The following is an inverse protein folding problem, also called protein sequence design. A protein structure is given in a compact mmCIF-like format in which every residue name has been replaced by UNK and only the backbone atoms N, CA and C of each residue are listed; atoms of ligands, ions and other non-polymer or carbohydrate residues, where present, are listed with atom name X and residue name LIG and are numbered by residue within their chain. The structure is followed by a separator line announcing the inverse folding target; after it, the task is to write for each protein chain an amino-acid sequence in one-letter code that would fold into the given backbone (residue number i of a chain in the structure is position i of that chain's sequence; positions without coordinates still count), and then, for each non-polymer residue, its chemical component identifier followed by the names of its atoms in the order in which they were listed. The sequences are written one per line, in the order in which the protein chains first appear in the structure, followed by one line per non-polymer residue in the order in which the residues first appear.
data_IF_740842369873
#
_entry.id   IF_740842369873
#
_cell.length_a   1.000
_cell.length_b   1.000
_cell.length_c   1.000
_cell.angle_alpha   90.00
_cell.angle_beta   90.00
_cell.angle_gamma   90.00
#
_symmetry.space_group_name_H-M   'P 1'
#
loop_
_entity.id
_entity.type
_entity.pdbx_description
1 polymer ?
#
# COMPACT_ATOMS: atom_id res chain seq x y z
N UNK A 1 5.45 16.07 18.27
CA UNK A 1 7.13 16.70 18.71
C UNK A 1 6.37 18.54 18.06
N UNK A 2 7.05 19.15 18.79
CA UNK A 2 6.80 20.88 18.61
C UNK A 2 7.70 21.69 18.41
N UNK A 3 7.42 22.73 17.67
CA UNK A 3 8.20 23.96 16.94
C UNK A 3 8.68 24.33 18.51
N UNK A 4 9.67 25.50 18.03
CA UNK A 4 10.17 26.45 19.58
C UNK A 4 9.30 26.80 20.46
N UNK A 5 7.89 26.89 20.15
CA UNK A 5 6.36 27.34 20.82
C UNK A 5 5.90 26.24 21.38
N UNK A 6 6.26 25.23 21.25
CA UNK A 6 5.00 24.37 21.79
C UNK A 6 3.56 23.52 20.76
N UNK A 7 3.91 23.95 19.45
CA UNK A 7 2.86 23.72 18.34
C UNK A 7 3.20 22.60 17.56
N UNK A 8 2.24 21.63 17.51
CA UNK A 8 3.23 20.72 16.58
C UNK A 8 3.49 20.85 15.42
N UNK A 9 4.58 20.31 14.18
CA UNK A 9 4.75 20.23 13.43
C UNK A 9 4.27 19.64 12.40
N UNK A 10 3.31 20.51 11.44
CA UNK A 10 2.85 20.02 9.94
C UNK A 10 3.09 19.68 9.16
N UNK A 11 2.60 18.40 8.74
CA UNK A 11 2.90 18.22 7.08
C UNK A 11 1.58 17.80 6.31
N UNK A 12 2.18 17.56 5.31
CA UNK A 12 1.22 17.13 4.27
C UNK A 12 1.37 15.57 3.91
N UNK A 13 0.44 14.48 3.33
CA UNK A 13 0.74 13.51 3.25
C UNK A 13 -0.51 13.09 1.75
N UNK A 14 0.38 12.77 0.28
CA UNK A 14 -0.22 12.27 -0.83
C UNK A 14 -0.29 10.98 -0.67
N UNK A 15 -1.39 10.01 -0.40
CA UNK A 15 -1.64 8.76 -1.14
C UNK A 15 -2.36 8.89 -2.83
N UNK A 16 -1.38 8.77 -4.09
CA UNK A 16 -1.73 9.02 -4.92
C UNK A 16 -1.77 7.22 -5.43
N UNK A 17 -3.21 7.41 -5.79
CA UNK A 17 -4.10 6.04 -5.87
C UNK A 17 -4.05 5.74 -7.32
N UNK A 18 -5.20 4.28 -7.47
CA UNK A 18 -5.61 3.65 -8.93
C UNK A 18 -6.50 4.86 -9.33
N UNK A 19 -7.50 5.29 -8.20
CA UNK A 19 -8.64 5.54 -8.97
C UNK A 19 -8.85 7.18 -8.35
N UNK A 20 -8.31 7.22 -6.99
CA UNK A 20 -8.62 8.50 -6.32
C UNK A 20 -6.91 9.09 -5.60
N UNK A 21 -7.03 10.43 -5.17
CA UNK A 21 -5.99 10.79 -4.71
C UNK A 21 -6.30 10.86 -3.06
N UNK A 22 -5.56 10.64 -2.07
CA UNK A 22 -6.29 11.12 -0.80
C UNK A 22 -5.17 11.93 -0.23
N UNK A 23 -5.32 13.52 -0.14
CA UNK A 23 -4.25 14.54 0.65
C UNK A 23 -5.27 14.76 1.67
N UNK A 24 -4.17 14.82 2.95
CA UNK A 24 -4.18 14.96 4.03
C UNK A 24 -3.31 15.85 4.82
N UNK A 25 -3.27 17.13 5.91
CA UNK A 25 -2.46 17.55 6.47
C UNK A 25 -2.66 17.40 7.85
N UNK A 26 -1.70 17.16 8.58
CA UNK A 26 -2.03 16.59 9.86
C UNK A 26 -0.50 16.25 10.58
N UNK A 27 -0.52 15.31 11.84
CA UNK A 27 0.97 15.80 12.19
C UNK A 27 0.26 14.31 12.82
N UNK A 28 1.79 13.22 12.65
CA UNK A 28 1.55 11.69 13.66
C UNK A 28 0.39 11.47 12.94
N UNK A 29 -0.68 10.43 13.59
CA UNK A 29 -1.97 9.82 12.96
C UNK A 29 -3.19 10.78 13.22
N UNK A 30 -3.26 12.43 13.56
CA UNK A 30 -3.58 13.91 13.61
C UNK A 30 -4.40 14.03 12.24
N UNK A 31 -5.03 14.02 11.93
CA UNK A 31 -5.53 14.46 10.31
C UNK A 31 -6.28 15.59 10.52
N UNK A 32 -6.08 16.91 10.17
CA UNK A 32 -6.85 18.37 10.32
C UNK A 32 -7.21 18.35 9.57
N UNK A 33 -7.04 18.43 8.34
CA UNK A 33 -7.76 18.40 6.89
C UNK A 33 -7.28 17.45 6.02
N UNK A 34 -8.70 16.78 5.26
CA UNK A 34 -7.89 15.77 4.26
C UNK A 34 -9.29 16.25 3.05
N UNK A 35 -8.64 15.65 1.42
CA UNK A 35 -10.03 15.70 0.41
C UNK A 35 -9.58 14.35 -0.21
N UNK A 36 -10.64 14.04 -0.62
CA UNK A 36 -9.82 12.89 -2.19
C UNK A 36 -10.77 13.59 -3.76
N UNK A 37 -9.67 13.24 -4.34
CA UNK A 37 -9.26 14.07 -5.38
C UNK A 37 -9.58 12.84 -6.81
N UNK A 38 -10.09 12.91 -7.69
CA UNK A 38 -10.32 11.94 -8.70
C UNK A 38 -9.30 11.54 -9.15
N UNK A 39 -8.31 10.72 -9.63
CA UNK A 39 -7.87 10.28 -10.76
C UNK A 39 -7.92 10.29 -12.20
N UNK A 40 -7.29 11.77 -12.71
CA UNK A 40 -7.88 11.75 -14.08
C UNK A 40 -6.59 12.23 -14.59
N UNK A 41 -6.67 13.18 -16.01
CA UNK A 41 -5.20 13.36 -16.60
C UNK A 41 -4.57 14.16 -15.50
N UNK A 42 -3.12 13.77 -15.28
CA UNK A 42 -1.68 13.99 -14.49
C UNK A 42 -1.82 15.60 -14.33
N UNK A 43 -2.15 16.38 -15.06
CA UNK A 43 -2.30 18.32 -14.80
C UNK A 43 -3.39 18.58 -14.14
N UNK A 44 -4.38 18.08 -14.49
CA UNK A 44 -5.78 18.13 -13.49
C UNK A 44 -5.62 17.98 -12.00
N UNK A 45 -5.13 16.26 -12.36
CA UNK A 45 -5.07 16.09 -11.04
C UNK A 45 -4.23 16.39 -9.87
N UNK A 46 -3.15 17.00 -10.40
CA UNK A 46 -1.66 17.54 -9.67
C UNK A 46 -1.86 19.04 -9.60
N UNK A 47 -2.69 19.53 -10.48
CA UNK A 47 -3.08 21.37 -10.18
C UNK A 47 -4.12 21.03 -8.78
N UNK A 48 -5.34 20.08 -8.63
CA UNK A 48 -6.54 19.95 -7.74
C UNK A 48 -5.79 19.66 -6.32
N UNK A 49 -4.31 19.06 -6.32
CA UNK A 49 -3.72 18.63 -5.29
C UNK A 49 -2.73 19.50 -4.84
N UNK A 50 -2.46 20.37 -5.90
CA UNK A 50 -1.15 22.01 -5.46
C UNK A 50 -2.45 22.82 -4.70
N UNK A 51 -3.49 22.91 -5.42
CA UNK A 51 -4.21 23.60 -5.25
C UNK A 51 -5.02 23.39 -3.33
N UNK A 52 -5.00 22.36 -3.14
CA UNK A 52 -5.68 21.90 -1.57
C UNK A 52 -4.56 22.62 -0.70
N UNK A 53 -3.19 22.03 -0.84
CA UNK A 53 -2.31 22.22 0.24
C UNK A 53 -1.73 23.55 0.26
N UNK A 54 -1.94 24.42 -0.86
CA UNK A 54 -2.22 25.87 -0.67
C UNK A 54 -2.83 26.96 0.21
N UNK A 55 -4.36 26.32 -0.17
CA UNK A 55 -5.34 26.87 0.84
C UNK A 55 -5.61 25.93 2.64
N UNK A 56 -5.15 24.50 2.44
CA UNK A 56 -4.92 23.86 4.01
C UNK A 56 -3.60 24.85 4.49
N UNK A 57 -2.54 25.51 4.28
CA UNK A 57 -1.86 25.93 4.80
C UNK A 57 -2.26 27.42 5.35
N UNK A 58 -3.22 27.91 4.81
CA UNK A 58 -4.16 29.24 5.00
C UNK A 58 -4.78 28.84 6.62
N UNK A 59 -5.40 27.29 6.62
CA UNK A 59 -6.13 26.83 7.27
C UNK A 59 -5.82 26.79 8.42
N UNK A 60 -4.98 25.60 8.38
CA UNK A 60 -4.30 24.74 9.46
C UNK A 60 -2.46 25.13 10.09
N UNK A 61 -2.09 26.01 9.00
CA UNK A 61 -0.64 26.74 8.64
C UNK A 61 0.20 26.00 8.21
N UNK A 62 1.25 26.65 8.85
CA UNK A 62 2.63 26.56 7.20
C UNK A 62 3.03 24.85 7.51
N UNK A 63 2.87 24.28 6.30
CA UNK A 63 3.23 23.10 6.02
C UNK A 63 5.07 22.93 6.30
N UNK A 64 5.61 21.77 6.97
CA UNK A 64 7.47 22.00 6.78
C UNK A 64 7.80 21.08 5.79
N UNK A 65 7.12 19.60 5.33
CA UNK A 65 6.88 19.31 4.16
C UNK A 65 5.84 18.21 3.75
N UNK A 66 6.28 17.89 2.52
CA UNK A 66 4.73 16.80 1.87
C UNK A 66 5.59 15.43 1.71
N UNK A 67 4.95 14.13 2.33
CA UNK A 67 5.18 12.83 1.71
C UNK A 67 4.24 12.95 0.62
N UNK A 68 4.97 12.01 0.12
CA UNK A 68 3.98 11.36 -1.67
C UNK A 68 4.20 9.77 -2.20
N UNK A 69 3.20 9.40 -1.04
CA UNK A 69 3.17 7.63 -1.56
C UNK A 69 2.73 7.40 -2.82
N UNK A 70 2.89 7.33 -3.58
CA UNK A 70 2.71 6.54 -5.17
C UNK A 70 2.28 5.57 -5.72
N UNK A 71 1.28 5.48 -6.77
CA UNK A 71 1.42 3.94 -7.18
C UNK A 71 2.23 3.59 -8.04
N UNK A 72 3.06 2.23 -8.36
CA UNK A 72 3.94 2.10 -8.76
C UNK A 72 3.82 1.63 -10.51
N UNK A 73 4.57 1.63 -11.15
CA UNK A 73 6.12 1.45 -10.56
C UNK A 73 6.83 2.90 -10.48
N UNK A 74 6.96 3.92 -9.30
CA UNK A 74 7.70 5.18 -9.38
C UNK A 74 8.87 4.88 -9.13
N UNK A 75 9.64 5.63 -9.79
CA UNK A 75 11.34 6.09 -9.41
C UNK A 75 11.71 6.52 -7.85
N UNK A 76 12.37 5.93 -6.83
CA UNK A 76 12.29 6.27 -5.87
C UNK A 76 14.07 6.81 -4.66
N UNK A 77 14.31 6.22 -6.29
CA UNK A 77 16.06 6.54 -5.35
C UNK A 77 16.42 8.20 -5.89
N UNK A 78 16.94 8.84 -5.05
CA UNK A 78 16.67 10.16 -4.55
C UNK A 78 18.16 10.67 -5.57
N UNK A 79 18.93 9.87 -6.15
CA UNK A 79 20.41 10.08 -6.80
C UNK A 79 19.78 9.98 -8.25
N UNK A 80 18.87 9.09 -8.72
CA UNK A 80 18.14 8.96 -9.94
C UNK A 80 17.19 10.36 -10.69
N UNK A 81 17.96 10.96 -12.08
CA UNK A 81 17.47 11.78 -12.55
C UNK A 81 15.62 11.98 -13.16
N UNK A 82 15.19 10.79 -12.52
CA UNK A 82 14.10 10.61 -12.69
C UNK A 82 13.30 10.20 -11.46
N UNK A 83 13.88 10.96 -10.22
CA UNK A 83 13.57 10.43 -8.38
C UNK A 83 11.74 11.51 -8.55
N UNK A 84 10.95 10.54 -8.38
CA UNK A 84 9.80 10.76 -8.45
C UNK A 84 8.82 10.82 -9.53
N UNK A 85 9.22 10.12 -10.63
CA UNK A 85 8.39 9.89 -12.12
C UNK A 85 7.94 8.80 -11.89
N UNK A 86 6.43 8.72 -12.36
CA UNK A 86 5.74 7.48 -12.24
C UNK A 86 6.56 6.58 -13.85
N UNK A 87 7.06 5.77 -13.75
CA UNK A 87 7.79 4.65 -14.79
C UNK A 87 6.40 4.57 -15.92
N UNK A 88 6.92 3.33 -16.22
CA UNK A 88 5.99 2.23 -17.04
C UNK A 88 4.06 1.90 -16.38
N UNK A 89 3.77 2.17 -16.84
CA UNK A 89 2.13 2.02 -16.25
C UNK A 89 1.10 1.64 -17.22
N UNK A 90 0.03 0.88 -16.81
CA UNK A 90 -1.29 0.79 -18.11
C UNK A 90 -2.45 1.92 -17.44
N UNK A 91 -1.70 2.68 -16.71
CA UNK A 91 -2.61 4.17 -16.56
C UNK A 91 -2.95 5.40 -17.57
N UNK A 92 -3.46 5.34 -18.03
CA UNK A 92 -3.44 6.11 -19.33
C UNK A 92 -2.95 7.94 -18.42
N UNK A 93 -1.92 8.49 -19.67
CA UNK A 93 -1.48 9.72 -19.53
C UNK A 93 -0.34 9.92 -18.20
N UNK A 94 -0.45 8.69 -17.45
CA UNK A 94 0.50 8.71 -16.16
C UNK A 94 1.96 8.28 -16.59
N UNK A 95 2.39 7.24 -17.20
CA UNK A 95 3.58 6.54 -17.74
C UNK A 95 4.49 8.25 -17.81
N UNK A 96 5.61 8.15 -17.63
CA UNK A 96 6.70 9.07 -17.36
C UNK A 96 6.40 10.49 -17.12
N UNK A 97 5.25 10.36 -16.05
CA UNK A 97 4.79 11.77 -15.66
C UNK A 97 5.77 12.00 -14.46
N UNK A 98 6.28 13.38 -14.17
CA UNK A 98 6.66 13.84 -13.22
C UNK A 98 6.22 14.61 -12.29
N UNK A 99 5.68 13.55 -11.42
CA UNK A 99 4.59 14.16 -10.34
C UNK A 99 5.05 15.38 -9.60
N UNK A 100 6.69 14.36 -8.87
CA UNK A 100 7.53 15.51 -7.82
C UNK A 100 8.24 16.61 -8.48
N UNK A 101 8.26 16.87 -9.86
CA UNK A 101 8.77 17.98 -10.09
C UNK A 101 7.72 19.14 -10.13
N UNK A 102 6.90 18.95 -10.32
CA UNK A 102 5.27 19.36 -10.87
C UNK A 102 4.91 19.60 -9.67
N UNK A 103 4.48 19.00 -8.45
CA UNK A 103 4.45 19.31 -7.38
C UNK A 103 5.50 20.34 -6.60
N UNK A 104 7.02 19.90 -6.62
CA UNK A 104 7.33 20.66 -5.98
C UNK A 104 7.76 22.41 -6.79
N UNK A 105 7.13 22.49 -7.78
CA UNK A 105 7.44 23.64 -8.81
C UNK A 105 5.97 24.82 -8.17
N UNK A 106 5.62 24.14 -7.66
CA UNK A 106 3.69 24.22 -7.35
C UNK A 106 3.48 24.72 -6.24
N UNK A 107 4.25 23.93 -4.86
CA UNK A 107 3.90 24.24 -3.65
C UNK A 107 5.11 24.86 -3.00
N UNK A 108 6.57 24.52 -3.57
CA UNK A 108 8.23 25.49 -3.23
C UNK A 108 8.28 24.73 -1.52
N UNK A 109 7.89 23.49 -1.11
CA UNK A 109 8.13 22.87 0.14
C UNK A 109 9.01 21.77 -0.33
N UNK A 110 9.37 21.05 0.65
CA UNK A 110 10.15 19.76 0.64
C UNK A 110 9.56 18.64 0.40
N UNK A 111 9.66 17.67 -1.00
CA UNK A 111 8.38 16.62 -1.22
C UNK A 111 9.46 15.48 -1.04
N UNK A 112 8.98 14.56 -0.56
CA UNK A 112 9.46 13.13 0.12
C UNK A 112 8.98 12.02 -0.97
N UNK A 113 9.20 11.24 -1.78
CA UNK A 113 8.42 10.45 -2.86
C UNK A 113 8.67 8.62 -2.24
N UNK A 114 7.87 8.09 -2.11
CA UNK A 114 7.71 6.64 -1.58
C UNK A 114 6.70 5.76 -2.35
N UNK A 115 6.54 4.74 -2.40
CA UNK A 115 5.28 3.60 -2.70
C UNK A 115 4.28 4.16 -1.86
N UNK A 116 3.06 4.00 -2.29
CA UNK A 116 1.59 4.23 -1.52
C UNK A 116 1.58 3.10 -0.53
N UNK A 117 2.62 1.73 -1.08
CA UNK A 117 2.29 0.20 0.00
C UNK A 117 3.20 0.69 1.03
N UNK A 118 4.41 1.36 0.82
CA UNK A 118 5.33 1.59 2.01
C UNK A 118 4.93 2.47 2.36
N UNK A 119 4.52 3.84 2.15
CA UNK A 119 3.67 4.86 3.18
C UNK A 119 2.87 3.71 4.25
N UNK A 120 2.01 3.24 3.88
CA UNK A 120 0.87 2.09 4.70
C UNK A 120 1.66 1.59 5.53
N UNK A 121 2.71 0.91 5.11
CA UNK A 121 3.34 -0.05 6.05
C UNK A 121 4.08 0.62 6.75
N UNK A 122 5.31 1.80 6.58
CA UNK A 122 5.38 2.84 7.99
C UNK A 122 4.19 3.06 8.46
N UNK A 123 3.12 3.85 7.96
CA UNK A 123 1.84 3.88 9.14
C UNK A 123 1.36 3.12 10.34
N UNK A 124 1.56 1.59 9.45
CA UNK A 124 1.26 0.46 10.29
C UNK A 124 2.12 -0.32 11.17
N UNK A 125 3.34 0.47 10.81
CA UNK A 125 4.45 -0.11 11.89
C UNK A 125 4.77 1.07 12.89
N UNK A 126 4.35 1.72 12.69
CA UNK A 126 4.83 3.45 13.99
C UNK A 126 3.03 2.73 14.62
N UNK A 127 2.44 3.41 13.91
CA UNK A 127 0.62 3.59 14.31
C UNK A 127 -0.17 2.66 14.62
N UNK A 128 0.18 1.34 14.07
CA UNK A 128 -1.06 0.31 13.46
C UNK A 128 -0.59 -0.95 13.90
N UNK A 129 -0.94 -2.25 13.16
CA UNK A 129 -1.05 -3.46 13.86
C UNK A 129 0.61 -4.49 13.64
N UNK A 130 1.38 -3.14 12.78
CA UNK A 130 3.15 -3.81 13.35
C UNK A 130 3.50 -3.16 14.36
N UNK A 131 2.97 -2.00 15.59
CA UNK A 131 3.73 -2.24 16.78
C UNK A 131 5.07 -3.09 17.26
N UNK A 132 5.47 -2.44 17.42
CA UNK A 132 6.69 -3.17 18.40
C UNK A 132 7.35 -4.51 17.23
N UNK A 133 6.94 -4.69 16.22
CA UNK A 133 8.07 -5.68 15.05
C UNK A 133 8.49 -4.79 14.38
N UNK A 134 9.80 -5.17 13.70
CA UNK A 134 10.55 -4.46 13.03
C UNK A 134 10.79 -5.26 11.98
N UNK A 135 10.16 -6.30 11.56
CA UNK A 135 10.57 -7.26 10.49
C UNK A 135 8.86 -7.98 10.02
N UNK A 136 8.22 -6.70 9.16
CA UNK A 136 6.62 -7.02 8.88
C UNK A 136 6.38 -6.56 7.31
N UNK A 137 5.74 -7.34 6.94
CA UNK A 137 5.10 -7.10 5.20
C UNK A 137 3.94 -6.14 5.17
N UNK A 138 3.50 -5.66 4.48
CA UNK A 138 1.88 -4.95 4.39
C UNK A 138 1.26 -5.57 3.03
N UNK A 139 0.44 -5.84 2.47
CA UNK A 139 -0.15 -6.17 1.47
C UNK A 139 -1.69 -5.27 1.08
N UNK A 140 -1.74 -5.21 -0.04
CA UNK A 140 -2.90 -4.01 -0.21
C UNK A 140 -3.38 -4.91 -0.85
N UNK A 141 -4.42 -5.25 -1.07
CA UNK A 141 -5.58 -6.49 -2.37
C UNK A 141 -6.83 -5.44 -2.73
N UNK A 142 -6.83 -4.55 -3.69
CA UNK A 142 -7.30 -3.99 -4.00
C UNK A 142 -8.07 -3.82 -6.07
N UNK A 143 -7.99 -2.78 -6.12
CA UNK A 143 -7.59 -2.72 -7.57
C UNK A 143 -6.31 -3.35 -8.44
N UNK A 144 -5.32 -3.78 -7.91
CA UNK A 144 -4.13 -4.46 -7.94
C UNK A 144 -4.00 -4.78 -6.87
N UNK A 145 -2.81 -5.26 -6.42
CA UNK A 145 -1.74 -6.45 -5.05
C UNK A 145 -0.81 -5.46 -5.28
N UNK A 146 -0.25 -4.49 -3.93
CA UNK A 146 0.42 -4.35 -3.97
C UNK A 146 1.39 -4.60 -2.43
N UNK A 147 3.15 -4.50 -2.42
CA UNK A 147 3.13 -5.17 -1.17
C UNK A 147 4.67 -4.55 -0.82
N UNK A 148 4.67 -3.70 0.36
CA UNK A 148 6.21 -3.56 1.28
C UNK A 148 6.78 -4.67 1.91
N UNK A 149 7.88 -4.38 2.44
CA UNK A 149 9.03 -5.25 3.32
C UNK A 149 9.84 -4.29 4.33
N UNK A 150 9.75 -3.90 5.98
CA UNK A 150 9.99 -3.56 6.55
C UNK A 150 10.75 -4.94 7.18
N UNK A 151 12.49 -4.11 7.32
CA UNK A 151 13.17 -4.91 7.82
C UNK A 151 14.25 -4.45 8.84
N UNK A 152 14.38 -4.69 9.88
CA UNK A 152 15.23 -3.76 11.05
C UNK A 152 15.06 -2.40 11.12
N UNK A 153 13.36 -2.44 10.81
CA UNK A 153 12.96 -1.39 11.24
C UNK A 153 12.59 -0.23 10.00
N UNK A 154 13.69 -0.88 8.52
CA UNK A 154 13.96 0.03 7.39
C UNK A 154 13.04 -0.96 6.40
N UNK A 155 12.45 0.20 5.53
CA UNK A 155 12.26 -0.27 3.95
C UNK A 155 12.86 -0.95 3.02
N UNK A 156 12.84 -2.13 2.99
CA UNK A 156 13.82 -3.24 2.07
C UNK A 156 13.55 -2.55 0.54
N UNK A 157 14.26 -2.11 -0.17
CA UNK A 157 14.04 -1.41 -1.38
C UNK A 157 15.45 -1.82 -2.02
N UNK A 158 15.52 -2.40 -3.04
CA UNK A 158 16.69 -2.77 -4.34
C UNK A 158 16.65 -2.06 -4.99
N UNK A 159 16.78 -2.71 -6.51
CA UNK A 159 16.85 -1.96 -8.11
C UNK A 159 16.18 -1.20 -7.77
N UNK A 160 15.08 -1.33 -7.35
CA UNK A 160 13.96 -0.55 -7.50
C UNK A 160 12.58 -1.28 -6.25
N UNK A 161 11.86 -0.67 -5.61
CA UNK A 161 10.69 -1.64 -4.37
C UNK A 161 10.53 -2.57 -4.90
N UNK A 162 9.67 -3.33 -3.99
CA UNK A 162 8.99 -4.86 -4.26
C UNK A 162 7.95 -4.50 -5.18
N UNK A 163 7.68 -5.75 -5.95
CA UNK A 163 6.37 -6.01 -6.61
C UNK A 163 5.65 -7.36 -6.61
N UNK A 164 5.18 -7.26 -5.19
CA UNK A 164 5.08 -8.56 -4.63
C UNK A 164 3.70 -9.13 -5.26
N UNK A 165 2.34 -8.47 -5.71
CA UNK A 165 1.54 -8.83 -6.40
C UNK A 165 1.61 -9.59 -7.99
N UNK A 166 2.99 -9.49 -8.16
CA UNK A 166 3.61 -10.21 -9.61
C UNK A 166 4.06 -11.26 -9.35
N UNK A 167 4.05 -12.01 -8.35
CA UNK A 167 4.54 -13.20 -7.48
C UNK A 167 4.08 -13.95 -8.68
N UNK A 168 3.82 -15.12 -9.17
CA UNK A 168 3.83 -16.47 -9.88
C UNK A 168 3.35 -17.22 -9.07
N UNK A 169 1.83 -17.45 -9.00
CA UNK A 169 1.14 -18.36 -7.88
C UNK A 169 1.09 -19.67 -9.00
N UNK A 170 0.62 -20.60 -8.35
CA UNK A 170 -0.03 -21.78 -9.05
C UNK A 170 -1.64 -21.97 -8.91
N UNK A 171 -2.08 -22.28 -10.29
CA UNK A 171 -3.67 -21.96 -10.01
C UNK A 171 -4.10 -22.96 -8.86
N UNK A 172 -5.64 -22.28 -8.02
CA UNK A 172 -6.03 -23.19 -7.06
C UNK A 172 -6.87 -24.40 -7.48
N UNK A 173 -6.23 -24.88 -7.08
CA UNK A 173 -6.89 -26.73 -7.03
C UNK A 173 -8.63 -26.78 -7.21
N UNK A 174 -9.28 -25.90 -6.41
CA UNK A 174 -10.42 -25.38 -6.14
C UNK A 174 -11.12 -24.55 -7.07
N UNK A 175 -10.32 -24.34 -8.38
CA UNK A 175 -10.79 -22.85 -9.75
C UNK A 175 -10.68 -24.55 -10.59
N UNK A 176 -11.93 -24.48 -10.85
CA UNK A 176 -12.58 -25.71 -12.62
C UNK A 176 -12.58 -25.25 -13.39
N UNK A 177 -12.40 -23.33 -13.46
CA UNK A 177 -12.76 -22.38 -14.88
C UNK A 177 -11.61 -22.39 -15.81
N UNK A 178 -11.35 -21.69 -16.71
CA UNK A 178 -10.55 -20.83 -17.88
C UNK A 178 -10.07 -19.99 -17.52
N UNK A 179 -10.19 -19.16 -16.51
CA UNK A 179 -10.12 -17.95 -15.92
C UNK A 179 -8.46 -17.54 -16.40
N UNK A 180 -8.29 -16.33 -17.22
CA UNK A 180 -6.95 -16.17 -17.85
C UNK A 180 -6.49 -15.22 -17.11
N UNK A 181 -6.77 -14.63 -16.00
CA UNK A 181 -6.68 -13.19 -15.46
C UNK A 181 -6.43 -12.30 -15.75
N UNK A 182 -6.75 -10.96 -14.84
CA UNK A 182 -6.77 -9.57 -14.86
C UNK A 182 -5.69 -8.87 -15.44
N UNK A 183 -4.61 -9.48 -15.21
CA UNK A 183 -3.09 -8.50 -15.03
C UNK A 183 -3.03 -8.58 -16.75
N UNK A 184 -2.29 -7.48 -16.99
CA UNK A 184 -1.98 -7.18 -18.07
C UNK A 184 -0.99 -7.82 -19.05
N UNK A 185 -0.40 -7.86 -18.00
CA UNK A 185 1.46 -8.35 -18.18
C UNK A 185 1.74 -9.93 -18.36
N UNK A 186 0.93 -10.70 -17.15
CA UNK A 186 1.21 -12.15 -16.56
C UNK A 186 -0.42 -12.94 -16.82
N UNK A 187 -1.55 -12.23 -16.47
CA UNK A 187 -2.96 -12.87 -17.15
C UNK A 187 -2.67 -13.67 -15.64
N UNK A 188 -3.29 -14.93 -15.76
CA UNK A 188 -3.65 -15.97 -14.56
C UNK A 188 -2.19 -16.45 -13.85
N UNK A 189 -1.00 -15.89 -14.44
CA UNK A 189 0.00 -16.34 -13.81
C UNK A 189 0.56 -15.85 -12.65
N UNK A 190 0.35 -14.48 -12.39
CA UNK A 190 0.86 -14.07 -11.21
C UNK A 190 -0.51 -13.71 -10.35
N UNK A 191 -0.16 -13.38 -8.83
CA UNK A 191 -0.91 -12.73 -7.90
C UNK A 191 -2.41 -12.30 -7.94
N UNK A 192 -1.69 -10.97 -8.79
CA UNK A 192 -2.50 -9.59 -8.86
C UNK A 192 -3.44 -10.09 -9.96
N UNK A 193 -3.22 -11.09 -11.13
CA UNK A 193 -4.36 -11.65 -12.13
C UNK A 193 -5.08 -12.53 -11.78
N UNK A 194 -5.00 -13.15 -10.56
CA UNK A 194 -5.35 -13.93 -9.96
C UNK A 194 -6.48 -13.72 -8.76
N UNK A 195 -5.85 -12.67 -8.06
CA UNK A 195 -6.86 -12.25 -6.67
C UNK A 195 -6.90 -10.56 -6.22
N UNK A 196 -6.72 -10.05 -7.41
CA UNK A 196 -7.21 -8.68 -7.25
C UNK A 196 -8.96 -8.47 -7.33
N UNK A 197 -9.18 -7.83 -6.64
CA UNK A 197 -10.42 -7.08 -7.13
C UNK A 197 -11.28 -7.26 -8.14
N UNK A 198 -10.58 -6.96 -9.27
CA UNK A 198 -11.07 -6.83 -11.13
C UNK A 198 -10.69 -8.36 -10.74
N UNK A 199 -9.89 -9.52 -10.74
CA UNK A 199 -10.61 -10.87 -11.00
C UNK A 199 -11.13 -11.78 -10.22
N UNK A 200 -11.31 -10.90 -8.76
CA UNK A 200 -12.28 -11.31 -8.11
C UNK A 200 -13.91 -10.89 -8.85
N UNK A 201 -14.31 -10.15 -9.00
CA UNK A 201 -15.53 -9.58 -10.18
C UNK A 201 -15.61 -10.16 -11.08
N UNK A 202 -14.57 -10.27 -12.04
CA UNK A 202 -15.05 -11.29 -13.36
C UNK A 202 -15.07 -12.28 -13.01
N UNK A 203 -14.39 -13.22 -12.48
CA UNK A 203 -14.70 -14.70 -11.58
C UNK A 203 -16.36 -14.81 -11.20
N UNK A 204 -16.97 -13.72 -10.20
CA UNK A 204 -18.03 -13.66 -9.82
C UNK A 204 -19.29 -13.18 -10.49
N UNK A 205 -19.05 -12.74 -11.79
CA UNK A 205 -19.84 -12.26 -12.75
C UNK A 205 -21.26 -11.75 -12.04
N UNK A 206 -20.30 -10.77 -10.95
CA UNK A 206 -21.65 -9.59 -10.25
C UNK A 206 -20.97 -9.40 -9.59
N UNK A 207 -21.96 -8.08 -8.69
CA UNK A 207 -20.91 -7.00 -8.26
C UNK A 207 -20.76 -8.11 -6.59
N UNK A 208 -19.14 -7.60 -6.25
CA UNK A 208 -18.40 -8.86 -5.14
C UNK A 208 -19.05 -8.63 -4.19
N UNK A 209 -19.56 -6.70 -4.10
CA UNK A 209 -20.13 -6.26 -2.69
C UNK A 209 -21.73 -7.08 -2.38
N UNK A 210 -21.95 -7.83 -2.96
CA UNK A 210 -23.44 -8.55 -2.63
C UNK A 210 -23.17 -9.62 -2.88
N UNK A 211 -21.67 -9.91 -3.17
CA UNK A 211 -21.35 -11.82 -2.94
C UNK A 211 -21.62 -12.46 -1.56
N UNK A 212 -22.56 -13.56 -1.16
CA UNK A 212 -23.04 -13.86 0.24
C UNK A 212 -21.33 -14.65 0.64
N UNK A 213 -21.29 -14.22 2.22
CA UNK A 213 -19.59 -15.07 2.64
C UNK A 213 -19.74 -17.07 2.74
N UNK A 214 -20.33 -17.47 1.68
CA UNK A 214 -20.54 -18.61 2.09
C UNK A 214 -20.39 -19.41 0.70
N UNK A 215 -20.17 -18.03 -0.45
CA UNK A 215 -20.07 -18.67 -2.01
C UNK A 215 -18.28 -18.85 -1.99
N UNK A 216 -18.54 -19.83 -2.93
CA UNK A 216 -17.17 -20.93 -2.90
C UNK A 216 -16.03 -19.92 -3.78
N UNK A 217 -16.08 -18.66 -4.37
CA UNK A 217 -15.15 -17.59 -4.68
C UNK A 217 -14.58 -17.09 -3.36
N UNK A 218 -14.84 -16.88 -2.28
CA UNK A 218 -13.79 -16.55 -1.41
C UNK A 218 -13.42 -17.81 -0.99
N UNK A 219 -13.38 -19.06 -0.97
CA UNK A 219 -12.14 -20.10 -1.07
C UNK A 219 -11.28 -20.17 -2.05
N UNK A 220 -11.74 -19.74 -3.35
CA UNK A 220 -10.60 -19.68 -4.13
C UNK A 220 -9.54 -18.56 -4.12
N UNK A 221 -10.12 -17.23 -3.88
CA UNK A 221 -9.77 -15.71 -2.88
C UNK A 221 -9.09 -16.15 -1.84
N UNK A 222 -9.18 -16.71 -1.26
CA UNK A 222 -8.61 -16.86 0.16
C UNK A 222 -7.41 -18.44 0.17
N UNK A 223 -7.34 -18.87 -1.24
CA UNK A 223 -6.29 -19.66 -1.54
C UNK A 223 -5.24 -18.81 -1.71
N UNK A 224 -5.92 -18.54 -3.45
CA UNK A 224 -4.80 -17.82 -3.84
C UNK A 224 -4.00 -16.70 -2.77
N UNK A 225 -4.35 -15.77 -2.17
CA UNK A 225 -3.34 -14.89 -0.99
C UNK A 225 -2.93 -15.95 0.05
N UNK A 226 -3.44 -16.93 0.17
CA UNK A 226 -2.91 -18.08 1.05
C UNK A 226 -1.36 -18.34 0.75
N UNK A 227 -1.75 -18.55 -0.65
CA UNK A 227 -0.17 -18.81 -1.70
C UNK A 227 0.89 -17.83 -1.63
N UNK A 228 0.03 -16.70 -2.04
CA UNK A 228 0.76 -15.76 -1.97
C UNK A 228 1.63 -15.15 -0.48
N UNK A 229 0.71 -15.45 0.53
CA UNK A 229 1.49 -15.29 2.05
C UNK A 229 2.62 -16.35 2.28
N UNK A 230 2.33 -17.56 1.58
CA UNK A 230 3.22 -18.35 1.96
C UNK A 230 4.46 -18.24 0.80
N UNK A 231 4.59 -17.76 -0.41
CA UNK A 231 5.94 -17.05 -0.94
C UNK A 231 6.85 -15.93 0.02
N UNK A 232 5.82 -15.37 0.70
CA UNK A 232 6.37 -14.03 1.38
C UNK A 232 7.07 -14.63 2.38
N UNK A 233 6.27 -15.97 3.25
CA UNK A 233 6.50 -16.37 4.44
C UNK A 233 7.72 -16.90 4.47
N UNK A 234 7.99 -18.52 3.28
CA UNK A 234 9.05 -18.99 2.67
C UNK A 234 10.06 -17.75 2.53
N UNK A 235 10.26 -16.64 1.86
CA UNK A 235 11.56 -15.68 1.64
C UNK A 235 11.83 -14.79 2.61
N UNK A 236 10.76 -14.47 3.05
CA UNK A 236 11.31 -13.08 3.92
C UNK A 236 11.07 -13.73 5.75
N UNK A 237 10.12 -14.26 5.79
CA UNK A 237 9.81 -14.82 7.07
C UNK A 237 9.75 -13.94 8.12
N UNK A 238 8.79 -13.04 7.74
CA UNK A 238 8.66 -11.94 8.42
C UNK A 238 7.57 -11.75 9.78
N UNK A 239 7.70 -11.05 11.40
CA UNK A 239 6.93 -11.35 11.93
C UNK A 239 5.47 -11.68 11.81
N UNK A 240 5.31 -10.82 10.91
CA UNK A 240 3.43 -10.33 10.95
C UNK A 240 3.66 -9.97 9.59
N UNK A 241 1.95 -10.40 8.81
CA UNK A 241 1.83 -10.00 7.23
C UNK A 241 0.55 -9.49 7.59
N UNK A 242 0.59 -8.53 7.38
CA UNK A 242 -0.80 -7.59 7.80
C UNK A 242 -1.36 -6.84 6.33
N UNK A 243 -2.72 -7.41 6.15
CA UNK A 243 -3.65 -6.98 4.86
C UNK A 243 -4.23 -5.87 5.01
N UNK A 244 -4.64 -5.26 3.89
CA UNK A 244 -5.56 -4.15 3.62
C UNK A 244 -6.01 -3.98 2.02
N UNK A 245 -7.07 -3.11 2.09
CA UNK A 245 -7.15 -2.95 0.63
C UNK A 245 -8.50 -3.46 0.35
N UNK A 246 -9.50 -3.26 -0.55
CA UNK A 246 -10.84 -3.19 -0.86
C UNK A 246 -11.50 -4.56 -0.80
N UNK A 247 -10.97 -5.75 -0.97
CA UNK A 247 -10.99 -7.54 -0.81
C UNK A 247 -11.00 -7.46 0.19
N UNK A 248 -9.83 -7.06 1.01
CA UNK A 248 -9.49 -7.71 2.70
C UNK A 248 -10.82 -6.47 3.59
N UNK A 249 -11.45 -5.61 3.43
CA UNK A 249 -12.66 -5.29 3.72
C UNK A 249 -14.00 -6.20 4.07
N UNK A 250 -13.52 -7.44 3.58
CA UNK A 250 -14.21 -8.45 3.75
C UNK A 250 -13.57 -9.22 4.78
N UNK A 251 -13.85 -8.94 6.38
CA UNK A 251 -13.50 -10.03 7.34
C UNK A 251 -13.37 -11.41 7.69
N UNK A 252 -14.29 -11.73 6.91
CA UNK A 252 -14.64 -13.30 6.74
C UNK A 252 -13.35 -14.15 5.75
N UNK A 253 -12.74 -13.38 5.31
CA UNK A 253 -11.73 -13.67 4.33
C UNK A 253 -10.42 -14.31 5.10
N UNK A 254 -10.44 -13.21 6.52
CA UNK A 254 -9.13 -13.52 7.44
C UNK A 254 -9.16 -15.25 7.82
N UNK A 255 -9.83 -15.70 7.97
CA UNK A 255 -10.12 -17.32 9.17
C UNK A 255 -10.00 -18.23 7.60
N UNK A 256 -10.13 -17.56 6.22
CA UNK A 256 -10.45 -18.44 5.14
C UNK A 256 -9.11 -18.62 4.76
N UNK A 257 -8.23 -17.56 4.78
CA UNK A 257 -6.85 -17.35 4.55
C UNK A 257 -5.80 -18.17 4.95
N UNK A 258 -6.24 -17.88 6.77
CA UNK A 258 -5.30 -18.31 7.91
C UNK A 258 -5.37 -20.21 7.45
N UNK A 259 -6.79 -21.03 7.52
CA UNK A 259 -6.98 -22.12 7.13
C UNK A 259 -6.32 -22.27 5.82
N UNK A 260 -6.41 -22.05 4.67
CA UNK A 260 -5.96 -22.49 3.49
C UNK A 260 -4.34 -22.02 3.53
N UNK A 261 -3.44 -21.17 4.16
CA UNK A 261 -2.25 -21.08 4.22
C UNK A 261 -1.69 -22.08 5.52
N UNK A 262 -2.39 -22.62 6.50
CA UNK A 262 -2.10 -23.82 7.55
C UNK A 262 -2.04 -24.94 6.14
N UNK A 263 -2.95 -24.89 5.75
CA UNK A 263 -2.50 -26.82 5.00
C UNK A 263 -1.53 -26.42 3.91
N UNK A 264 -1.79 -25.15 3.33
CA UNK A 264 -0.52 -24.92 2.20
C UNK A 264 1.40 -25.23 2.89
N UNK A 265 1.09 -24.91 4.23
CA UNK A 265 1.86 -25.06 5.33
C UNK A 265 2.54 -26.42 5.60
N UNK A 266 1.60 -27.44 5.36
CA UNK A 266 1.92 -28.86 5.09
C UNK A 266 2.68 -29.50 5.98
N UNK A 267 2.64 -29.44 7.41
CA UNK A 267 3.47 -29.61 8.50
C UNK A 267 5.08 -28.96 8.60
N UNK A 268 5.69 -28.28 7.95
CA UNK A 268 7.04 -27.64 7.40
C UNK A 268 7.32 -27.09 8.50
N UNK A 269 6.51 -26.22 9.20
CA UNK A 269 6.63 -25.22 10.34
C UNK A 269 5.87 -25.09 11.29
N UNK A 270 5.30 -26.15 11.69
CA UNK A 270 4.37 -26.58 12.91
C UNK A 270 4.99 -27.14 14.31
N UNK A 271 6.70 -26.76 14.45
CA UNK A 271 7.32 -26.69 15.44
C UNK A 271 7.66 -24.64 16.31
N UNK A 272 7.23 -23.86 15.24
CA UNK A 272 7.49 -22.35 14.97
C UNK A 272 5.97 -21.85 14.69
N UNK A 273 5.24 -22.22 14.30
CA UNK A 273 3.89 -21.34 13.51
C UNK A 273 2.95 -22.44 13.75
N UNK A 274 1.97 -22.45 14.70
CA UNK A 274 1.00 -23.13 15.53
C UNK A 274 0.08 -23.17 14.55
N UNK A 275 -1.37 -23.44 13.87
CA UNK A 275 -2.20 -23.28 13.55
C UNK A 275 -3.14 -21.82 14.63
N UNK A 276 -3.21 -21.63 15.35
CA UNK A 276 -3.52 -20.39 16.38
C UNK A 276 -2.72 -19.12 16.21
N UNK A 277 -1.14 -19.52 16.35
CA UNK A 277 -0.49 -18.17 16.08
C UNK A 277 -0.43 -17.50 14.69
N UNK A 278 -1.51 -18.41 13.75
CA UNK A 278 -1.60 -17.52 12.73
C UNK A 278 -2.76 -16.50 12.70
N UNK A 279 -3.39 -16.64 13.73
CA UNK A 279 -4.23 -15.58 13.91
C UNK A 279 -3.50 -13.80 14.37
N UNK A 280 -2.14 -14.23 14.82
CA UNK A 280 -1.50 -13.12 15.42
C UNK A 280 -0.34 -12.55 13.91
N UNK A 281 -0.17 -14.01 13.44
CA UNK A 281 0.36 -13.78 11.87
C UNK A 281 -0.30 -13.14 10.89
N UNK A 282 -1.26 -13.54 10.53
CA UNK A 282 -1.94 -12.53 9.43
C UNK A 282 -3.25 -11.84 9.88
N UNK A 283 -2.58 -10.75 9.56
CA UNK A 283 -3.75 -9.47 10.36
C UNK A 283 -3.90 -8.16 9.32
N UNK A 284 -5.39 -7.98 9.88
CA UNK A 284 -6.13 -7.14 9.01
C UNK A 284 -5.00 -5.32 9.74
N UNK A 285 -4.90 -4.87 8.68
CA UNK A 285 -4.45 -3.05 8.76
C UNK A 285 -5.47 -2.53 10.07
N UNK A 286 -4.76 -1.62 11.32
CA UNK A 286 -5.84 -1.04 12.09
C UNK A 286 -5.96 0.42 12.03
N UNK A 287 -5.33 1.13 10.88
CA UNK A 287 -5.65 2.37 10.92
C UNK A 287 -6.51 2.72 9.09
N UNK A 288 -7.07 1.30 8.92
CA UNK A 288 -8.00 1.26 7.76
C UNK A 288 -7.71 2.13 7.07
N UNK A 289 -8.85 3.02 6.07
CA UNK A 289 -8.66 3.90 4.25
C UNK A 289 -7.35 5.23 4.76
N UNK A 290 -7.45 5.54 5.96
CA UNK A 290 -5.56 6.48 5.97
C UNK A 290 -4.78 6.10 6.11
N UNK A 291 -4.32 4.85 5.86
CA UNK A 291 -2.87 4.33 6.28
C UNK A 291 -2.05 4.95 5.22
N UNK A 292 -2.12 4.76 4.06
CA UNK A 292 -0.96 5.05 3.07
C UNK A 292 -1.18 6.96 3.05
N UNK A 293 -2.34 7.91 3.67
CA UNK A 293 -1.96 9.08 3.87
C UNK A 293 -1.49 9.42 5.33
N UNK A 294 -1.90 9.03 5.95
CA UNK A 294 -0.86 8.90 7.31
C UNK A 294 0.72 8.91 7.37
N UNK A 295 0.99 7.36 6.50
CA UNK A 295 2.15 7.02 5.81
C UNK A 295 2.92 8.15 5.31
N UNK A 296 2.57 8.72 4.75
CA UNK A 296 2.90 9.82 3.36
C UNK A 296 3.32 11.10 4.73
N UNK A 297 2.69 11.37 5.30
CA UNK A 297 2.79 12.42 6.48
C UNK A 297 4.30 11.77 7.72
N UNK A 298 4.07 10.41 7.46
CA UNK A 298 5.43 10.33 8.33
C UNK A 298 6.31 10.05 7.66
N UNK A 299 6.87 9.57 6.27
CA UNK A 299 7.48 9.65 5.71
C UNK A 299 8.11 11.61 5.43
N UNK A 300 7.41 12.14 5.40
CA UNK A 300 7.64 13.59 5.41
C UNK A 300 8.53 13.67 6.73
N UNK A 301 7.95 13.96 7.97
CA UNK A 301 8.55 13.70 8.99
C UNK A 301 9.77 13.03 9.72
N UNK A 302 10.02 12.16 9.15
CA UNK A 302 11.05 10.91 8.96
C UNK A 302 12.46 11.67 8.17
N UNK A 303 11.96 12.24 7.07
CA UNK A 303 13.13 12.56 5.88
C UNK A 303 13.60 13.58 6.44
N UNK A 304 12.52 14.82 6.56
CA UNK A 304 12.61 16.43 7.20
C UNK A 304 13.85 15.95 8.49
N UNK A 305 13.71 15.62 9.26
CA UNK A 305 15.01 15.42 10.33
C UNK A 305 16.04 14.63 9.80
N UNK A 306 15.89 13.96 8.89
CA UNK A 306 17.32 13.05 8.53
C UNK A 306 18.06 13.89 7.52
N UNK A 307 17.14 15.25 7.01
CA UNK A 307 17.90 16.21 6.56
C UNK A 307 18.75 17.30 7.28
N UNK A 308 17.73 17.70 8.12
CA UNK A 308 18.38 18.53 9.36
C UNK A 308 19.34 18.19 10.39
N UNK A 309 19.51 16.74 10.21
CA UNK A 309 20.61 16.23 11.20
C UNK A 309 22.27 16.05 10.43
N UNK A 310 21.98 16.08 8.96
CA UNK A 310 23.00 16.49 7.99
C UNK A 310 23.62 17.87 7.38
N UNK A 311 22.59 18.60 8.12
CA UNK A 311 23.08 19.86 8.10
C UNK A 311 23.54 20.98 9.30
#
# INVERSE_FOLDING_TARGET
MDNKNGTPIIFGGIEAGGTKFICAVGYEQTILEQVQIPTAHPADTLRAVAQFFIEAQQRCGKLSAIGLGAFGPVQIDKNSANYGRILDTPKPDWGGCDIYGILTEKLLLPIFVETDVNCALLAEAEYGAGIGHHHIIYLTIGTGIGGGLLRHGQLQNGILHPEMGHMFLPKSVIEMDDFTGTCPYHGAQCAEGLAAGPALATRYLGDVKSCPPDDIIWQIEADYIAALCLNLMMTCMPDKIILGGGVMDNQHLFPMIRTALWHKISGYLDNILTREKLDDYIVPVRLSGDAGCIGAMHIAQLNLFKQRQKN
#
